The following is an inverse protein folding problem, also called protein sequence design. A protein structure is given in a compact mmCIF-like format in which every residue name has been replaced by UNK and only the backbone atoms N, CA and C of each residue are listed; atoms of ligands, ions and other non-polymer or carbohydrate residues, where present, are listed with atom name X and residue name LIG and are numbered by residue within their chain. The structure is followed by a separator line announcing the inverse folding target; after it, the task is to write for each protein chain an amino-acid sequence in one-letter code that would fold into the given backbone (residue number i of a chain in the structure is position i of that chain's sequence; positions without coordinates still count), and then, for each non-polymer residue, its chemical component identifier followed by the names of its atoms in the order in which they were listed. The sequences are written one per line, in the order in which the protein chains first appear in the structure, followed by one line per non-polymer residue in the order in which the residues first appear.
data_IF_224174262018
#
_entry.id   IF_224174262018
#
_cell.length_a   1.000
_cell.length_b   1.000
_cell.length_c   1.000
_cell.angle_alpha   90.00
_cell.angle_beta   90.00
_cell.angle_gamma   90.00
#
_symmetry.space_group_name_H-M   'P 1'
#
loop_
_entity.id
_entity.type
_entity.pdbx_description
1 polymer ?
#
# COMPACT_ATOMS: atom_id res chain seq x y z
N UNK A 1 -21.09 24.85 22.97
CA UNK A 1 -20.02 24.70 23.37
C UNK A 1 -19.61 23.61 23.64
N UNK A 2 -20.17 22.36 23.50
CA UNK A 2 -19.68 20.93 23.32
C UNK A 2 -19.10 20.52 21.88
N UNK A 3 -19.31 21.24 20.73
CA UNK A 3 -18.35 20.92 19.65
C UNK A 3 -16.48 20.53 19.54
N UNK A 4 -16.09 22.15 20.98
CA UNK A 4 -14.70 22.22 20.98
C UNK A 4 -13.86 21.43 21.29
N UNK A 5 -14.40 20.59 22.48
CA UNK A 5 -13.92 19.54 23.19
C UNK A 5 -13.76 18.31 21.90
N UNK A 6 -14.56 18.17 21.19
CA UNK A 6 -14.30 16.85 20.40
C UNK A 6 -13.62 17.00 18.97
N UNK A 7 -13.46 18.31 18.81
CA UNK A 7 -12.08 18.81 17.84
C UNK A 7 -10.58 18.40 18.24
N UNK A 8 -10.33 18.56 19.57
CA UNK A 8 -9.16 18.83 20.00
C UNK A 8 -8.75 17.11 20.45
N UNK A 9 -9.55 16.25 20.80
CA UNK A 9 -9.74 14.59 20.65
C UNK A 9 -9.35 13.87 18.88
N UNK A 10 -10.45 14.42 18.56
CA UNK A 10 -10.38 13.93 16.58
C UNK A 10 -8.88 14.82 16.26
N UNK A 11 -8.56 15.63 16.43
CA UNK A 11 -6.91 15.89 15.85
C UNK A 11 -6.15 15.14 16.46
N UNK A 12 -5.96 14.67 17.94
CA UNK A 12 -5.05 14.16 18.33
C UNK A 12 -5.08 12.74 17.95
N UNK A 13 -6.08 11.62 17.64
CA UNK A 13 -6.47 10.66 16.64
C UNK A 13 -5.91 10.81 15.58
N UNK A 14 -6.05 12.00 14.62
CA UNK A 14 -5.63 11.81 13.17
C UNK A 14 -3.91 12.16 13.34
N UNK A 15 -3.69 12.70 14.07
CA UNK A 15 -2.15 12.80 14.42
C UNK A 15 -1.57 11.64 14.99
N UNK A 16 -2.08 11.16 15.57
CA UNK A 16 -1.67 9.40 16.32
C UNK A 16 -1.33 8.35 15.17
N UNK A 17 -3.05 8.20 14.77
CA UNK A 17 -2.95 7.80 13.49
C UNK A 17 -1.71 8.08 12.32
N UNK A 18 -2.13 8.95 11.63
CA UNK A 18 -1.17 9.27 10.62
C UNK A 18 0.74 9.09 11.00
N UNK A 19 0.94 9.22 12.41
CA UNK A 19 1.99 9.67 12.61
C UNK A 19 2.55 7.51 13.05
N UNK A 20 1.56 7.10 13.36
CA UNK A 20 1.89 5.83 13.55
C UNK A 20 2.51 4.75 11.87
N UNK A 21 1.68 5.19 11.21
CA UNK A 21 1.40 4.38 10.05
C UNK A 21 2.97 4.88 9.03
N UNK A 22 3.05 6.16 9.07
CA UNK A 22 4.89 7.06 8.59
C UNK A 22 5.77 6.31 9.50
N UNK A 23 5.83 5.88 10.89
CA UNK A 23 6.46 5.71 11.63
C UNK A 23 6.86 4.11 11.36
N UNK A 24 5.83 3.44 11.05
CA UNK A 24 6.01 2.05 10.58
C UNK A 24 6.67 1.74 9.41
N UNK A 25 6.50 2.45 7.92
CA UNK A 25 7.41 2.79 7.17
C UNK A 25 8.74 3.11 6.97
N UNK A 26 8.60 4.61 8.14
CA UNK A 26 10.10 4.54 8.05
C UNK A 26 11.20 4.15 8.35
N UNK A 27 10.75 2.27 9.37
CA UNK A 27 11.51 1.43 10.14
C UNK A 27 11.35 0.46 9.14
N UNK A 28 10.54 0.41 8.43
CA UNK A 28 10.92 -0.02 6.51
C UNK A 28 12.23 0.12 5.80
N UNK A 29 11.92 1.49 5.63
CA UNK A 29 13.39 2.23 4.91
C UNK A 29 14.34 2.23 5.37
N UNK A 30 14.63 2.23 6.56
CA UNK A 30 15.67 2.10 7.86
C UNK A 30 16.38 0.80 7.59
N UNK A 31 15.68 -0.39 7.04
CA UNK A 31 16.26 -1.63 6.81
C UNK A 31 17.21 -1.68 5.51
N UNK A 32 16.45 -0.92 4.48
CA UNK A 32 17.13 -0.85 2.99
C UNK A 32 18.33 -0.34 2.99
N UNK A 33 18.49 1.18 4.02
CA UNK A 33 19.30 2.54 3.90
C UNK A 33 20.63 1.87 4.48
N UNK A 34 20.13 0.55 5.03
CA UNK A 34 21.62 0.23 6.04
C UNK A 34 22.37 -1.08 5.35
N UNK A 35 21.85 -1.47 4.43
CA UNK A 35 22.52 -2.25 3.19
C UNK A 35 22.83 -0.78 2.07
N UNK A 36 22.71 0.48 1.79
CA UNK A 36 22.97 1.52 0.92
C UNK A 36 22.38 1.21 0.21
N UNK A 37 21.01 0.47 0.28
CA UNK A 37 20.27 0.43 -0.73
C UNK A 37 18.71 1.27 -0.47
N UNK A 38 18.25 2.27 -1.34
CA UNK A 38 17.34 3.10 -1.68
C UNK A 38 16.42 2.61 -2.04
N UNK A 39 15.16 2.29 -1.48
CA UNK A 39 13.72 1.88 -1.54
C UNK A 39 12.45 2.85 -1.33
N UNK A 40 12.47 3.55 -2.71
CA UNK A 40 11.48 4.33 -3.13
C UNK A 40 9.74 3.96 -3.47
N UNK A 41 9.85 2.57 -3.79
CA UNK A 41 8.75 1.92 -3.60
C UNK A 41 8.22 1.61 -2.91
N UNK A 42 8.41 1.92 -1.66
CA UNK A 42 7.72 1.46 -0.56
C UNK A 42 6.64 2.30 0.00
N UNK A 43 5.97 3.65 -0.76
CA UNK A 43 5.04 4.10 -0.10
C UNK A 43 4.09 3.85 -1.34
N UNK A 44 3.96 3.01 -2.84
CA UNK A 44 3.50 2.31 -3.90
C UNK A 44 3.08 1.18 -3.57
N UNK A 45 4.10 0.47 -2.82
CA UNK A 45 3.26 -0.54 -1.79
C UNK A 45 2.51 -0.60 -0.65
N UNK A 46 2.83 0.21 -0.05
CA UNK A 46 1.34 0.38 0.95
C UNK A 46 0.82 0.41 0.52
N UNK A 47 0.24 1.52 -0.57
CA UNK A 47 -1.00 1.94 -0.97
C UNK A 47 -1.55 0.66 -1.62
N UNK A 48 -0.62 -0.36 -2.57
CA UNK A 48 -1.14 -1.06 -3.81
C UNK A 48 -1.65 -2.55 -2.37
N UNK A 49 -1.08 -2.49 -1.33
CA UNK A 49 -1.36 -3.49 0.31
C UNK A 49 -2.61 -2.63 1.12
N UNK A 50 -2.94 -1.54 0.76
CA UNK A 50 -4.47 -0.72 1.04
C UNK A 50 -5.24 -1.53 0.11
N UNK A 51 -5.23 -1.18 -1.07
CA UNK A 51 -5.83 -1.55 -2.09
C UNK A 51 -5.82 -3.26 -2.56
N UNK A 52 -5.51 -4.24 -2.26
CA UNK A 52 -5.61 -5.42 -2.12
C UNK A 52 -5.93 -5.85 -0.82
N UNK A 53 -6.20 -5.63 0.16
CA UNK A 53 -6.90 -5.26 1.13
C UNK A 53 -8.56 -5.35 0.89
N UNK A 54 -8.30 -4.08 0.55
CA UNK A 54 -9.70 -3.75 0.45
C UNK A 54 -10.52 -4.74 -0.73
N UNK A 55 -9.86 -5.17 -1.86
CA UNK A 55 -10.17 -5.78 -2.95
C UNK A 55 -10.62 -7.22 -2.12
N UNK A 56 -9.58 -7.63 -1.29
CA UNK A 56 -9.98 -9.29 -1.01
C UNK A 56 -10.99 -9.33 0.26
N UNK A 57 -11.19 -8.52 1.01
CA UNK A 57 -12.55 -8.34 1.70
C UNK A 57 -13.69 -7.64 1.28
N UNK A 58 -13.72 -6.67 0.64
CA UNK A 58 -14.87 -6.20 -0.35
C UNK A 58 -15.37 -6.81 -1.41
N UNK A 59 -14.26 -7.28 -2.41
CA UNK A 59 -14.56 -8.30 -3.47
C UNK A 59 -14.73 -9.97 -3.45
N UNK A 60 -13.61 -10.22 -2.79
CA UNK A 60 -13.33 -11.73 -2.24
C UNK A 60 -14.33 -12.46 -1.38
N UNK A 61 -14.99 -10.85 -0.23
CA UNK A 61 -15.49 -11.62 0.49
C UNK A 61 -15.00 -12.43 2.02
N UNK A 62 -13.71 -12.19 1.76
CA UNK A 62 -12.61 -13.42 2.43
C UNK A 62 -12.42 -12.81 3.41
N UNK A 63 -11.99 -13.31 4.69
CA UNK A 63 -11.26 -13.27 6.33
C UNK A 63 -10.58 -11.99 6.10
N UNK A 64 -10.38 -11.02 7.23
CA UNK A 64 -9.16 -10.58 7.50
C UNK A 64 -8.03 -11.20 7.58
N UNK A 65 -7.68 -11.80 8.09
CA UNK A 65 -6.19 -12.75 8.21
C UNK A 65 -6.34 -13.12 6.43
N UNK A 66 -6.69 -13.79 5.98
CA UNK A 66 -6.77 -14.31 4.46
C UNK A 66 -5.90 -12.58 3.45
N UNK A 67 -6.50 -11.32 3.92
CA UNK A 67 -6.19 -10.07 3.61
C UNK A 67 -5.02 -10.09 4.16
N UNK A 68 -4.52 -10.18 5.06
CA UNK A 68 -3.11 -10.42 5.93
C UNK A 68 -2.01 -10.70 5.16
N UNK A 69 -2.36 -12.47 5.05
CA UNK A 69 -1.24 -12.78 4.23
C UNK A 69 -1.08 -12.57 2.93
N UNK A 70 -2.16 -12.45 2.09
CA UNK A 70 -2.36 -11.70 0.61
C UNK A 70 -1.28 -10.64 0.61
N UNK A 71 -1.46 -9.46 1.34
CA UNK A 71 -0.76 -8.46 1.74
C UNK A 71 0.37 -8.56 2.03
N UNK A 72 0.93 -9.35 3.12
CA UNK A 72 2.65 -9.49 3.16
C UNK A 72 3.17 -10.12 2.10
N UNK A 73 2.59 -10.86 1.48
CA UNK A 73 3.39 -12.14 0.18
C UNK A 73 3.17 -11.02 -1.21
N UNK A 74 2.29 -10.20 -1.33
CA UNK A 74 2.71 -8.94 -2.08
C UNK A 74 3.92 -8.22 -2.09
N UNK A 75 3.89 -8.01 -0.54
CA UNK A 75 4.99 -7.05 -0.23
C UNK A 75 6.44 -7.85 -0.10
N UNK A 76 6.82 -8.85 0.30
CA UNK A 76 7.38 -10.08 0.46
C UNK A 76 7.95 -10.02 -1.61
N UNK A 77 6.82 -10.35 -2.39
CA UNK A 77 7.27 -10.41 -3.73
C UNK A 77 7.96 -8.86 -4.62
N UNK A 78 7.69 -8.06 -4.18
CA UNK A 78 7.90 -6.85 -4.79
C UNK A 78 9.42 -6.73 -4.13
N UNK A 79 9.57 -6.90 -2.53
CA UNK A 79 10.72 -6.58 -2.17
C UNK A 79 11.86 -7.54 -2.59
N UNK A 80 11.39 -9.04 -3.05
CA UNK A 80 12.44 -10.15 -3.83
C UNK A 80 12.70 -9.57 -5.30
N UNK A 81 11.67 -8.70 -6.17
CA UNK A 81 11.78 -8.12 -7.28
C UNK A 81 13.13 -6.89 -7.22
N UNK A 82 12.80 -6.39 -6.25
CA UNK A 82 13.56 -5.00 -5.97
C UNK A 82 14.82 -5.42 -6.04
N UNK A 83 15.29 -6.57 -5.17
CA UNK A 83 16.67 -7.35 -4.56
C UNK A 83 17.07 -7.61 -5.55
N UNK A 84 16.46 -8.80 -6.75
CA UNK A 84 16.82 -9.36 -7.48
C UNK A 84 17.18 -8.36 -9.22
N UNK A 85 16.64 -7.41 -9.14
CA UNK A 85 17.01 -6.47 -10.03
C UNK A 85 17.89 -5.94 -9.59
N UNK A 86 18.43 -5.56 -8.37
CA UNK A 86 19.88 -4.79 -7.91
C UNK A 86 20.72 -5.54 -8.05
N UNK A 87 20.63 -6.79 -7.16
CA UNK A 87 22.15 -7.86 -6.81
C UNK A 87 22.22 -8.34 -7.93
N UNK A 88 21.30 -9.22 -9.06
CA UNK A 88 21.46 -9.63 -10.45
C UNK A 88 21.83 -9.31 -11.32
N UNK A 89 20.65 -8.21 -11.75
CA UNK A 89 20.55 -7.50 -12.90
C UNK A 89 21.45 -5.99 -12.89
N UNK A 90 22.12 -5.73 -11.61
CA UNK A 90 23.08 -5.23 -11.45
C UNK A 90 22.38 -3.23 -12.01
N UNK A 91 21.25 -3.09 -11.64
CA UNK A 91 20.56 -1.91 -11.95
C UNK A 91 20.98 -1.20 -10.70
N UNK A 92 21.10 0.39 -11.11
CA UNK A 92 20.77 1.36 -9.78
C UNK A 92 19.53 1.23 -9.20
N UNK A 93 19.73 1.01 -7.76
CA UNK A 93 19.22 0.78 -6.48
C UNK A 93 17.18 1.94 -7.03
N UNK A 94 17.97 3.23 -7.23
CA UNK A 94 17.17 4.23 -7.51
C UNK A 94 16.25 4.00 -8.68
N UNK A 95 17.03 3.46 -9.59
CA UNK A 95 16.01 2.91 -11.00
C UNK A 95 15.35 1.88 -10.67
N UNK A 96 15.38 0.68 -10.52
CA UNK A 96 15.42 -0.56 -9.75
C UNK A 96 13.69 -0.21 -9.02
N UNK A 97 14.04 0.72 -8.23
CA UNK A 97 12.77 0.96 -7.32
C UNK A 97 11.67 2.33 -7.62
N UNK A 98 12.00 3.37 -8.32
CA UNK A 98 11.36 4.41 -9.00
C UNK A 98 10.74 3.41 -10.24
N UNK A 99 11.32 2.09 -10.92
CA UNK A 99 10.57 1.40 -11.85
C UNK A 99 9.77 0.81 -11.34
N UNK A 100 9.53 -0.09 -10.26
CA UNK A 100 8.40 -0.78 -9.59
C UNK A 100 7.64 -0.09 -9.15
N UNK A 101 7.84 1.49 -8.70
CA UNK A 101 7.00 2.65 -8.15
C UNK A 101 5.99 2.75 -9.22
N UNK A 102 6.49 3.26 -10.58
CA UNK A 102 5.73 3.42 -11.26
C UNK A 102 4.47 2.07 -11.88
N UNK A 103 5.30 1.35 -12.08
CA UNK A 103 4.28 -0.07 -12.15
C UNK A 103 3.22 -0.46 -11.18
N UNK A 104 3.80 -0.13 -9.84
CA UNK A 104 2.71 -0.32 -8.83
C UNK A 104 1.19 0.49 -8.71
N UNK A 105 1.68 1.83 -9.00
CA UNK A 105 0.71 2.59 -9.44
C UNK A 105 -0.10 2.59 -11.11
N UNK A 106 0.49 1.64 -11.68
CA UNK A 106 0.08 1.28 -13.09
C UNK A 106 -0.61 0.07 -12.54
N UNK A 107 -0.49 -0.41 -11.99
CA UNK A 107 -1.30 -1.92 -11.49
C UNK A 107 -2.49 -1.48 -10.94
N UNK A 108 -2.27 -0.59 -9.94
CA UNK A 108 -3.61 -0.06 -8.97
C UNK A 108 -4.50 0.70 -9.77
N UNK A 109 -4.52 1.39 -11.04
CA UNK A 109 -5.34 1.60 -11.82
C UNK A 109 -6.09 0.96 -12.97
N UNK A 110 -5.40 -0.44 -12.92
CA UNK A 110 -6.43 -1.29 -13.95
C UNK A 110 -7.52 -1.81 -13.28
N UNK A 111 -7.23 -2.24 -11.86
CA UNK A 111 -8.75 -3.08 -11.60
C UNK A 111 -9.57 -1.68 -11.09
N UNK A 112 -9.06 -0.64 -11.15
CA UNK A 112 -9.99 0.59 -10.40
C UNK A 112 -10.95 1.01 -11.88
N UNK A 113 -10.25 1.18 -12.76
CA UNK A 113 -10.57 2.04 -13.95
C UNK A 113 -10.83 3.35 -13.70
N UNK A 114 -9.56 3.74 -12.67
CA UNK A 114 -9.10 4.81 -12.25
C UNK A 114 -10.33 5.53 -11.21
N UNK A 115 -11.09 4.67 -10.69
CA UNK A 115 -12.09 4.97 -9.30
C UNK A 115 -12.03 4.11 -8.35
N UNK A 116 -11.88 4.74 -7.02
CA UNK A 116 -12.53 4.32 -5.72
C UNK A 116 -12.98 3.24 -5.09
N UNK A 117 -12.41 1.92 -5.12
CA UNK A 117 -13.36 0.84 -4.48
C UNK A 117 -13.84 1.36 -3.04
N UNK A 118 -15.22 1.28 -3.19
CA UNK A 118 -15.94 1.51 -1.63
C UNK A 118 -17.50 0.51 -2.03
N UNK A 119 -17.89 0.36 -1.02
CA UNK A 119 -18.99 -0.49 -0.45
C UNK A 119 -20.03 0.18 -0.76
N UNK A 120 -20.55 -0.12 -2.06
CA UNK A 120 -22.00 0.59 -2.89
C UNK A 120 -21.62 0.71 -4.45
N UNK A 121 -20.39 0.36 -4.76
CA UNK A 121 -20.56 0.45 -6.32
C UNK A 121 -20.93 -0.23 -6.82
N UNK A 122 -21.87 0.45 -8.11
CA UNK A 122 -22.46 -0.39 -9.07
C UNK A 122 -21.15 -0.77 -10.36
N UNK A 123 -21.23 -1.63 -10.74
CA UNK A 123 -20.41 -2.33 -11.56
C UNK A 123 -20.78 -2.00 -12.66
N UNK A 124 -20.15 -1.52 -13.97
CA UNK A 124 -20.50 -1.21 -15.04
C UNK A 124 -21.98 -2.34 -16.20
N UNK A 125 -21.47 -3.27 -15.49
CA UNK A 125 -22.21 -5.09 -15.78
C UNK A 125 -23.54 -4.89 -15.20
N UNK A 126 -23.94 -4.22 -14.65
CA UNK A 126 -25.70 -4.63 -14.27
C UNK A 126 -26.09 -5.60 -13.40
N UNK A 127 -25.24 -6.31 -12.64
CA UNK A 127 -24.97 -7.73 -12.20
C UNK A 127 -25.10 -7.55 -10.35
N UNK A 128 -25.80 -7.12 -10.24
CA UNK A 128 -26.12 -7.20 -8.14
C UNK A 128 -25.82 -8.51 -7.91
N UNK A 129 -24.57 -8.15 -7.42
CA UNK A 129 -24.38 -9.39 -6.06
C UNK A 129 -23.52 -8.47 -4.39
#
# INVERSE_FOLDING_TARGET
MQQRGLLGLDLQYLFFNLFLLKGILALGVTATLVVDGFDLSIGSVATSALMLSAYVMVVLEMSAFSAIVACLFMGAAVGFINGLLIVKARVPDLLATLGMMFLLIGLQRIPTEGRSISTGMKLPDGFNR
#
